data_IF_184916714042
#
_entry.id   IF_184916714042
#
_cell.length_a   1.000
_cell.length_b   1.000
_cell.length_c   1.000
_cell.angle_alpha   90.00
_cell.angle_beta   90.00
_cell.angle_gamma   90.00
#
_symmetry.space_group_name_H-M   'P 1'
#
loop_
_entity.id
_entity.type
_entity.pdbx_description
1 polymer ?
#
# COMPACT_ATOMS: atom_id res chain seq x y z
N UNK A 1 -4.69 -18.04 11.30
CA UNK A 1 -3.44 -18.00 11.35
C UNK A 1 -2.51 -17.14 10.48
N UNK A 2 -2.53 -15.92 10.38
CA UNK A 2 -2.01 -14.84 9.75
C UNK A 2 -1.00 -14.00 10.25
N UNK A 3 -0.37 -13.62 11.45
CA UNK A 3 0.37 -13.07 12.11
C UNK A 3 1.78 -13.28 11.84
N UNK A 4 2.54 -14.35 11.48
CA UNK A 4 3.73 -14.57 11.33
C UNK A 4 4.36 -14.25 9.78
N UNK A 5 3.50 -14.41 8.78
CA UNK A 5 4.20 -14.40 7.11
C UNK A 5 4.14 -12.45 7.63
N UNK A 6 2.99 -12.00 8.25
CA UNK A 6 3.09 -10.21 7.97
C UNK A 6 4.65 -9.67 9.25
N UNK A 7 4.64 -10.35 10.45
CA UNK A 7 5.92 -10.22 10.98
C UNK A 7 7.05 -10.35 9.77
N UNK A 8 7.12 -11.59 8.93
CA UNK A 8 8.45 -11.95 8.04
C UNK A 8 8.22 -10.47 7.10
N UNK A 9 7.45 -10.02 5.94
CA UNK A 9 7.10 -8.97 5.58
C UNK A 9 7.82 -7.68 6.33
N UNK A 10 7.22 -7.48 7.75
CA UNK A 10 7.95 -6.15 8.53
C UNK A 10 9.26 -6.02 8.53
N UNK A 11 9.75 -7.57 8.28
CA UNK A 11 11.59 -7.09 9.12
C UNK A 11 11.86 -7.28 7.18
N UNK A 12 11.34 -7.89 6.19
CA UNK A 12 12.22 -7.66 5.02
C UNK A 12 12.09 -5.87 4.33
N UNK A 13 12.09 -5.47 4.81
CA UNK A 13 12.76 -4.14 4.65
C UNK A 13 13.10 -4.03 3.14
N UNK A 14 14.16 -4.71 2.77
CA UNK A 14 14.87 -4.40 1.55
C UNK A 14 14.28 -5.14 0.47
N UNK A 15 12.74 -6.30 0.65
CA UNK A 15 12.18 -6.86 -0.15
C UNK A 15 12.82 -7.98 -1.19
N UNK A 16 14.13 -8.37 -0.27
CA UNK A 16 14.72 -9.39 -1.63
C UNK A 16 14.55 -10.56 -0.65
N UNK A 17 13.27 -11.15 0.14
CA UNK A 17 12.96 -12.31 0.51
C UNK A 17 13.44 -13.24 1.41
N UNK A 18 14.36 -12.43 1.81
CA UNK A 18 15.23 -12.86 3.22
C UNK A 18 15.25 -11.51 3.96
N UNK A 19 15.49 -12.97 5.79
CA UNK A 19 15.49 -11.60 6.53
C UNK A 19 17.53 -12.37 7.16
N UNK A 20 17.84 -11.15 7.77
CA UNK A 20 19.34 -11.60 7.89
C UNK A 20 19.17 -11.80 9.49
N UNK A 21 20.05 -12.13 10.48
CA UNK A 21 19.67 -11.47 12.11
C UNK A 21 19.89 -10.37 12.69
N UNK A 22 20.80 -9.81 11.95
CA UNK A 22 20.51 -8.27 12.07
C UNK A 22 19.75 -7.06 12.10
N UNK A 23 18.68 -7.87 10.88
CA UNK A 23 17.32 -7.17 10.89
C UNK A 23 16.21 -7.62 11.64
N UNK A 24 16.06 -8.85 11.72
CA UNK A 24 15.69 -9.74 12.81
C UNK A 24 16.03 -8.90 14.42
N UNK A 25 16.78 -8.90 14.89
CA UNK A 25 17.36 -7.73 16.03
C UNK A 25 17.18 -6.36 16.20
N UNK A 26 16.90 -5.75 14.58
CA UNK A 26 16.18 -4.30 14.74
C UNK A 26 15.21 -4.49 15.06
N UNK A 27 14.83 -5.19 14.02
CA UNK A 27 12.96 -5.40 14.70
C UNK A 27 12.48 -5.56 16.10
N UNK A 28 12.93 -6.60 16.31
CA UNK A 28 12.93 -7.33 17.81
C UNK A 28 12.80 -5.86 18.72
N UNK A 29 13.83 -5.14 18.74
CA UNK A 29 14.21 -4.04 19.50
C UNK A 29 13.41 -2.86 19.13
N UNK A 30 13.04 -2.52 18.11
CA UNK A 30 12.29 -1.54 17.48
C UNK A 30 11.10 -1.68 18.22
N UNK A 31 10.23 -2.72 18.16
CA UNK A 31 8.74 -3.44 18.36
C UNK A 31 8.99 -3.50 19.90
N UNK A 32 10.11 -3.72 20.93
CA UNK A 32 10.00 -4.04 22.13
C UNK A 32 9.79 -5.43 22.72
N UNK A 33 10.25 -6.21 21.64
CA UNK A 33 9.66 -7.40 21.58
C UNK A 33 10.99 -8.34 22.28
N UNK A 34 10.07 -9.74 22.98
CA UNK A 34 10.88 -10.37 23.85
C UNK A 34 12.20 -11.00 22.91
N UNK A 35 13.63 -10.41 23.42
CA UNK A 35 14.97 -11.17 22.90
C UNK A 35 14.90 -12.49 22.50
N UNK A 36 14.08 -13.33 22.96
CA UNK A 36 13.91 -14.71 23.23
C UNK A 36 13.26 -15.18 21.82
N UNK A 37 12.71 -14.00 20.97
CA UNK A 37 12.28 -14.27 19.65
C UNK A 37 13.03 -14.42 18.52
N UNK A 38 14.38 -13.79 18.95
CA UNK A 38 15.73 -14.00 17.63
C UNK A 38 16.05 -15.61 17.86
N UNK A 39 16.22 -16.05 19.47
CA UNK A 39 16.66 -17.49 19.72
C UNK A 39 15.49 -18.45 18.83
N UNK A 40 14.57 -18.35 19.20
CA UNK A 40 13.13 -18.99 18.85
C UNK A 40 13.34 -19.12 17.00
N UNK A 41 13.44 -18.06 16.77
CA UNK A 41 12.97 -17.88 14.95
C UNK A 41 14.50 -18.61 14.54
N UNK A 42 15.45 -18.48 14.87
CA UNK A 42 16.72 -19.12 14.46
C UNK A 42 16.70 -20.58 14.45
N UNK A 43 16.20 -20.85 15.58
CA UNK A 43 16.13 -22.09 15.91
C UNK A 43 14.91 -23.54 14.72
N UNK A 44 13.62 -22.38 14.68
CA UNK A 44 13.08 -22.64 13.83
C UNK A 44 12.94 -22.83 12.39
N UNK A 45 13.47 -21.53 11.52
CA UNK A 45 13.73 -21.35 10.20
C UNK A 45 15.03 -21.34 9.96
N UNK A 46 16.24 -21.40 10.62
CA UNK A 46 17.65 -21.31 10.43
C UNK A 46 18.27 -22.50 11.44
N UNK A 47 17.86 -23.55 11.34
CA UNK A 47 18.89 -24.84 11.97
C UNK A 47 19.84 -24.95 11.45
N UNK A 48 20.13 -24.26 9.85
CA UNK A 48 21.98 -24.73 10.10
C UNK A 48 22.56 -23.71 9.90
N UNK A 49 21.89 -22.80 10.84
CA UNK A 49 22.49 -20.96 10.92
C UNK A 49 23.44 -20.68 10.50
N UNK A 50 22.93 -20.42 9.05
CA UNK A 50 23.43 -19.90 7.80
C UNK A 50 23.48 -18.59 8.32
N UNK A 51 22.52 -17.63 9.64
CA UNK A 51 22.34 -16.60 9.37
C UNK A 51 21.28 -15.64 8.71
N UNK A 52 21.06 -16.97 7.71
CA UNK A 52 19.83 -15.53 6.75
C UNK A 52 18.27 -16.76 6.58
N UNK A 53 17.64 -16.18 7.06
CA UNK A 53 15.98 -17.42 6.79
C UNK A 53 15.02 -16.36 5.68
N UNK A 54 15.06 -17.47 4.94
CA UNK A 54 14.36 -17.47 3.55
C UNK A 54 12.87 -17.59 3.38
N UNK A 55 12.30 -16.96 2.76
CA UNK A 55 11.02 -16.83 2.79
C UNK A 55 10.80 -18.11 2.12
N UNK A 56 11.04 -19.08 1.54
CA UNK A 56 10.90 -20.32 1.48
C UNK A 56 10.59 -20.98 1.99
N UNK A 57 11.73 -21.19 3.37
CA UNK A 57 12.32 -21.96 4.37
C UNK A 57 10.83 -21.47 5.44
N UNK A 58 10.88 -20.26 5.58
CA UNK A 58 9.40 -19.78 6.34
C UNK A 58 8.51 -20.18 6.32
N UNK A 59 7.97 -20.22 4.74
CA UNK A 59 6.60 -20.72 4.19
C UNK A 59 6.54 -22.66 4.71
N UNK A 60 7.63 -23.37 4.76
CA UNK A 60 7.81 -24.31 4.09
C UNK A 60 7.81 -25.15 5.96
N UNK A 61 8.31 -24.32 7.06
CA UNK A 61 8.00 -24.64 7.99
C UNK A 61 6.64 -24.59 8.85
N UNK A 62 6.00 -23.27 8.55
CA UNK A 62 4.73 -22.58 8.64
C UNK A 62 3.89 -23.47 7.94
N UNK A 63 3.97 -24.24 7.27
CA UNK A 63 3.78 -25.48 6.49
C UNK A 63 1.98 -24.41 5.50
N UNK A 64 2.73 -23.36 5.26
CA UNK A 64 1.83 -22.09 4.21
C UNK A 64 2.56 -22.49 2.88
N UNK A 65 1.50 -22.48 1.68
CA UNK A 65 1.74 -22.64 0.12
C UNK A 65 2.57 -20.78 0.30
N UNK A 66 3.87 -21.07 -0.59
CA UNK A 66 4.19 -19.58 -0.98
C UNK A 66 3.58 -18.62 -1.66
N UNK A 67 3.16 -19.57 -2.60
CA UNK A 67 1.57 -18.65 -3.32
C UNK A 67 0.73 -18.01 -2.84
N UNK A 68 -0.11 -18.39 -1.81
CA UNK A 68 -1.08 -18.10 -1.15
C UNK A 68 -0.16 -16.84 0.38
N UNK A 69 1.02 -16.91 0.55
CA UNK A 69 2.00 -16.07 1.52
C UNK A 69 1.96 -14.92 0.62
N UNK A 70 2.58 -15.23 -0.87
CA UNK A 70 2.57 -14.08 -1.58
C UNK A 70 1.48 -13.31 -1.76
N UNK A 71 0.44 -13.76 -2.41
CA UNK A 71 -0.86 -13.43 -1.86
C UNK A 71 -1.10 -12.71 -0.90
N UNK A 72 -1.16 -13.01 0.41
CA UNK A 72 -0.46 -12.21 1.62
C UNK A 72 -0.09 -11.18 1.35
N UNK A 73 1.58 -10.84 1.11
CA UNK A 73 2.51 -10.16 0.37
C UNK A 73 1.67 -8.72 0.05
N UNK A 74 0.97 -9.13 -0.92
CA UNK A 74 0.23 -8.24 -1.50
C UNK A 74 -0.92 -7.60 -1.19
N UNK A 75 -1.57 -8.15 0.00
CA UNK A 75 -2.40 -7.25 1.18
C UNK A 75 -1.90 -6.73 2.16
N UNK A 76 -0.22 -7.06 2.52
CA UNK A 76 0.25 -6.43 3.73
C UNK A 76 1.04 -5.53 3.07
N UNK A 77 1.75 -5.48 1.84
CA UNK A 77 2.28 -4.56 0.80
C UNK A 77 1.22 -3.38 0.64
N UNK A 78 -0.17 -3.67 0.30
CA UNK A 78 -1.02 -3.08 0.10
C UNK A 78 -1.38 -2.33 2.13
N UNK A 79 -1.09 -2.74 2.89
CA UNK A 79 -0.99 -2.65 4.31
C UNK A 79 0.02 -1.42 4.50
N UNK A 80 0.93 -0.77 3.88
CA UNK A 80 1.74 0.53 4.21
C UNK A 80 0.54 0.85 5.05
N UNK A 81 0.86 1.34 6.37
CA UNK A 81 -0.43 2.16 6.87
C UNK A 81 -0.47 3.32 5.73
N UNK A 82 -1.97 3.00 5.33
CA UNK A 82 -2.49 4.24 4.56
C UNK A 82 -2.06 5.75 5.59
N UNK A 83 -1.19 6.41 5.33
CA UNK A 83 -1.15 7.62 6.63
C UNK A 83 -2.36 7.86 6.86
N UNK A 84 -2.05 8.09 8.02
CA UNK A 84 -3.78 8.29 9.36
C UNK A 84 -4.79 9.28 8.71
N UNK A 85 -4.53 10.18 7.59
CA UNK A 85 -4.87 10.79 6.70
C UNK A 85 -5.82 10.91 5.94
N UNK A 86 -5.44 9.49 4.84
CA UNK A 86 -5.98 8.90 4.12
C UNK A 86 -6.86 7.77 4.19
N UNK A 87 -8.43 8.22 3.59
CA UNK A 87 -9.50 6.75 3.16
C UNK A 87 -9.88 6.86 1.84
N UNK A 88 -9.89 5.55 2.03
CA UNK A 88 -10.08 5.32 1.03
C UNK A 88 -12.10 4.86 0.63
N UNK A 89 -12.68 5.69 -0.02
CA UNK A 89 -14.54 5.45 0.11
C UNK A 89 -14.60 4.70 -1.21
N UNK A 90 -14.02 4.65 -2.44
CA UNK A 90 -14.28 3.72 -3.21
C UNK A 90 -13.24 3.21 -4.15
N UNK A 91 -12.97 2.84 -4.62
CA UNK A 91 -12.06 1.71 -5.91
C UNK A 91 -12.24 1.04 -6.89
N UNK A 92 -12.33 1.53 -8.00
CA UNK A 92 -12.17 0.31 -9.60
C UNK A 92 -11.28 0.71 -9.53
N UNK A 93 -9.90 0.80 -9.91
CA UNK A 93 -8.70 0.60 -10.78
C UNK A 93 -7.56 -0.18 -9.93
N UNK A 94 -6.31 -0.23 -10.64
CA UNK A 94 -4.84 -0.99 -9.64
C UNK A 94 -4.28 -0.55 -8.89
N UNK A 95 -4.24 -1.23 -8.04
CA UNK A 95 -3.45 -0.55 -6.60
C UNK A 95 -2.21 0.47 -7.11
N UNK A 96 -1.40 0.20 -7.91
CA UNK A 96 0.00 0.75 -8.90
C UNK A 96 -0.66 2.09 -9.47
N UNK A 97 -1.45 2.29 -10.35
CA UNK A 97 -2.01 3.44 -10.23
C UNK A 97 -2.74 4.26 -9.25
N UNK A 98 -3.31 3.50 -8.34
CA UNK A 98 -4.25 4.51 -7.00
C UNK A 98 -2.47 5.12 -6.23
N UNK A 99 -1.53 4.31 -6.27
CA UNK A 99 -0.33 5.30 -5.55
C UNK A 99 0.23 6.13 -6.30
N UNK A 100 0.34 6.07 -7.37
CA UNK A 100 0.23 7.17 -8.62
C UNK A 100 -0.46 8.24 -8.43
N UNK A 101 -1.40 8.29 -8.18
CA UNK A 101 -2.69 9.50 -8.17
C UNK A 101 -2.59 9.94 -6.50
N UNK A 102 -2.11 8.98 -5.49
CA UNK A 102 -1.94 9.44 -4.13
C UNK A 102 -0.61 10.35 -3.82
N UNK A 103 0.42 9.82 -4.43
CA UNK A 103 1.62 10.45 -4.38
C UNK A 103 1.84 11.79 -5.31
N UNK A 104 1.10 12.14 -6.26
CA UNK A 104 0.90 12.85 -7.15
C UNK A 104 -0.08 14.11 -6.54
N UNK A 105 -1.36 13.81 -5.86
CA UNK A 105 -1.67 14.71 -4.82
C UNK A 105 -1.43 15.33 -3.77
N UNK A 106 -0.66 14.37 -3.30
CA UNK A 106 0.43 14.46 -2.36
C UNK A 106 1.13 15.68 -2.32
N UNK A 107 2.13 15.72 -3.39
CA UNK A 107 3.05 16.68 -4.04
C UNK A 107 2.61 18.10 -4.26
N UNK A 108 1.11 18.23 -4.28
CA UNK A 108 0.41 19.33 -4.73
C UNK A 108 0.01 19.44 -3.54
N UNK A 109 -0.61 18.93 -2.87
CA UNK A 109 -1.03 19.23 -1.13
C UNK A 109 0.51 20.21 -0.28
N UNK A 110 1.52 20.04 -0.67
CA UNK A 110 2.86 20.49 -0.01
C UNK A 110 3.28 21.80 -0.67
N UNK A 111 2.71 21.95 -1.87
CA UNK A 111 2.77 23.46 -2.77
C UNK A 111 1.80 24.53 -2.51
N UNK A 112 1.12 24.27 -1.32
CA UNK A 112 -0.31 25.42 -0.89
C UNK A 112 -0.96 26.07 -2.15
N UNK A 113 -1.72 24.98 -3.08
CA UNK A 113 -2.39 25.74 -4.11
C UNK A 113 -3.55 26.30 -4.02
N UNK A 114 -4.27 26.96 -4.63
CA UNK A 114 -5.92 27.23 -4.58
C UNK A 114 -6.41 25.85 -4.97
N UNK A 115 -7.42 25.54 -4.55
CA UNK A 115 -8.09 24.06 -4.93
C UNK A 115 -8.48 24.14 -6.31
N UNK A 116 -9.20 25.15 -6.87
CA UNK A 116 -9.03 25.06 -8.56
C UNK A 116 -8.01 24.80 -9.40
N UNK A 117 -7.09 25.13 -9.13
CA UNK A 117 -5.50 25.22 -9.53
C UNK A 117 -5.25 23.41 -9.09
N UNK A 118 -5.53 22.89 -8.17
CA UNK A 118 -5.34 21.62 -7.75
C UNK A 118 -5.88 20.93 -8.29
N UNK A 119 -7.55 20.60 -8.40
CA UNK A 119 -8.38 20.45 -9.74
C UNK A 119 -8.03 20.25 -11.24
N UNK A 120 -7.23 21.18 -11.69
CA UNK A 120 -7.07 21.57 -13.08
C UNK A 120 -5.58 20.82 -13.35
N UNK A 121 -4.51 20.86 -12.42
CA UNK A 121 -3.37 20.42 -12.43
C UNK A 121 -3.90 18.15 -12.18
N UNK A 122 -4.16 17.80 -11.65
CA UNK A 122 -5.04 16.55 -11.29
C UNK A 122 -5.13 16.01 -12.28
N UNK A 123 -6.55 16.82 -13.01
CA UNK A 123 -7.21 16.62 -14.16
C UNK A 123 -6.22 16.40 -15.57
N UNK A 124 -5.18 17.52 -15.70
CA UNK A 124 -4.26 17.35 -16.51
C UNK A 124 -3.37 16.12 -16.58
N UNK A 125 -2.94 16.14 -15.30
CA UNK A 125 -1.81 14.89 -15.15
C UNK A 125 -2.58 13.84 -15.34
N UNK A 126 -3.83 13.10 -14.88
CA UNK A 126 -4.56 12.30 -15.09
C UNK A 126 -4.90 11.94 -16.44
N UNK A 127 -5.13 13.00 -17.40
CA UNK A 127 -5.39 12.89 -19.11
C UNK A 127 -4.18 12.27 -19.49
N UNK A 128 -3.09 12.62 -19.46
CA UNK A 128 -1.87 12.26 -19.77
C UNK A 128 -1.09 11.55 -19.12
N UNK A 129 -1.65 10.63 -18.00
CA UNK A 129 -1.17 9.22 -17.79
C UNK A 129 -1.83 8.47 -17.96
N UNK A 130 -3.25 8.39 -17.88
CA UNK A 130 -4.37 7.66 -17.61
C UNK A 130 -5.31 7.55 -18.88
N UNK A 131 -4.73 7.76 -20.30
CA UNK A 131 -5.37 8.94 -21.19
C UNK A 131 -6.55 9.81 -21.24
N UNK A 132 -6.76 10.65 -21.97
CA UNK A 132 -8.35 11.72 -21.96
C UNK A 132 -9.38 11.25 -21.07
N UNK A 133 -9.80 12.24 -20.67
CA UNK A 133 -11.55 12.48 -20.37
C UNK A 133 -11.60 12.05 -19.02
N UNK A 134 -10.78 12.28 -17.88
CA UNK A 134 -10.43 12.30 -16.44
C UNK A 134 -11.75 13.71 -16.00
N UNK A 135 -12.68 12.88 -14.96
CA UNK A 135 -13.40 14.49 -14.24
C UNK A 135 -12.72 14.23 -12.93
N UNK A 136 -12.70 15.21 -12.32
CA UNK A 136 -11.73 15.49 -10.73
C UNK A 136 -12.71 16.75 -10.28
N UNK A 137 -13.22 16.05 -8.89
CA UNK A 137 -14.23 16.93 -8.44
C UNK A 137 -13.13 17.00 -6.48
N UNK A 138 -13.32 17.91 -5.76
CA UNK A 138 -12.76 17.88 -4.73
C UNK A 138 -14.31 18.68 -3.77
N UNK A 139 -14.48 18.23 -2.85
CA UNK A 139 -15.16 18.39 -2.11
C UNK A 139 -14.23 18.59 -0.63
N UNK A 140 -15.14 19.80 0.10
CA UNK A 140 -14.77 20.10 0.91
C UNK A 140 -16.06 19.50 2.55
N UNK A 141 -16.06 18.50 2.51
CA UNK A 141 -17.59 18.10 3.39
C UNK A 141 -17.94 16.61 2.76
N UNK A 142 -19.19 16.30 3.00
CA UNK A 142 -19.87 15.20 2.81
C UNK A 142 -20.50 15.48 1.45
N UNK A 143 -20.78 14.49 0.84
CA UNK A 143 -21.32 14.56 -0.79
C UNK A 143 -22.40 12.98 -0.97
N UNK A 144 -23.21 13.00 -1.93
CA UNK A 144 -23.79 12.19 -2.66
C UNK A 144 -23.83 12.03 -4.39
N UNK A 145 -23.53 10.88 -4.60
CA UNK A 145 -23.34 10.57 -6.14
C UNK A 145 -23.64 9.77 -6.68
N UNK A 146 -24.38 9.72 -7.47
CA UNK A 146 -24.58 8.60 -8.85
C UNK A 146 -23.93 9.31 -10.11
N UNK A 147 -23.45 7.89 -10.61
CA UNK A 147 -22.36 7.94 -11.68
C UNK A 147 -22.24 6.76 -12.58
N UNK A 148 -22.37 6.62 -14.06
CA UNK A 148 -21.44 5.71 -14.66
C UNK A 148 -20.15 5.95 -14.92
N UNK A 149 -19.33 4.97 -14.87
CA UNK A 149 -18.07 5.25 -15.50
C UNK A 149 -17.16 3.97 -16.23
N UNK A 150 -16.13 4.14 -16.75
CA UNK A 150 -15.39 2.81 -17.51
C UNK A 150 -15.06 2.33 -16.24
N UNK A 151 -15.25 0.95 -16.07
CA UNK A 151 -14.56 -0.37 -15.41
C UNK A 151 -13.23 -0.03 -15.44
N UNK A 152 -12.42 -0.10 -13.85
CA UNK A 152 -11.13 0.22 -13.65
C UNK A 152 -10.57 1.32 -13.71
N UNK A 153 -11.51 2.45 -13.68
CA UNK A 153 -10.79 3.75 -13.80
C UNK A 153 -11.99 4.71 -13.03
N UNK A 154 -11.57 4.61 -11.97
CA UNK A 154 -12.78 5.43 -11.05
C UNK A 154 -12.02 5.22 -9.15
N UNK A 155 -11.51 6.49 -8.97
CA UNK A 155 -10.84 6.54 -7.74
C UNK A 155 -11.67 7.59 -7.22
N UNK A 156 -12.19 7.44 -5.68
CA UNK A 156 -12.47 7.82 -4.41
C UNK A 156 -11.81 8.02 -2.83
N UNK A 157 -11.64 9.10 -2.75
CA UNK A 157 -10.75 9.01 -1.46
C UNK A 157 -10.47 10.53 -0.47
N UNK A 158 -10.52 10.09 0.44
CA UNK A 158 -10.61 11.38 1.74
C UNK A 158 -9.03 10.91 2.25
N UNK A 159 -8.75 12.64 2.12
CA UNK A 159 -7.54 13.37 2.27
C UNK A 159 -7.49 14.36 3.23
N UNK A 160 -7.00 14.73 4.57
CA UNK A 160 -7.33 15.17 5.77
C UNK A 160 -8.60 15.37 5.53
N UNK A 161 -9.20 16.77 5.59
CA UNK A 161 -10.63 17.49 5.70
C UNK A 161 -11.38 17.31 4.49
N UNK A 162 -10.50 17.03 3.10
CA UNK A 162 -10.60 17.16 1.94
C UNK A 162 -11.20 15.48 1.06
N UNK A 163 -12.59 15.76 0.08
CA UNK A 163 -12.73 14.25 0.07
C UNK A 163 -12.44 14.66 -1.55
N UNK A 164 -11.72 13.83 -2.60
CA UNK A 164 -11.71 13.41 -4.18
C UNK A 164 -11.80 12.54 -4.51
N UNK A 165 -12.76 12.82 -5.90
CA UNK A 165 -13.48 12.15 -6.45
C UNK A 165 -12.84 11.91 -7.93
N UNK A 166 -12.15 10.92 -8.54
CA UNK A 166 -11.93 10.80 -9.61
C UNK A 166 -12.38 9.79 -10.38
N UNK A 167 -13.13 10.26 -12.11
CA UNK A 167 -13.39 8.95 -12.55
C UNK A 167 -13.21 9.20 -14.02
N UNK A 168 -12.92 8.36 -15.17
CA UNK A 168 -13.15 8.70 -16.60
C UNK A 168 -14.04 7.99 -17.06
N UNK A 169 -15.07 9.12 -18.15
CA UNK A 169 -15.88 8.85 -18.83
C UNK A 169 -15.43 8.24 -20.33
N UNK A 170 -16.24 7.64 -21.01
CA UNK A 170 -16.44 6.77 -22.00
C UNK A 170 -16.19 8.34 -23.09
N UNK A 171 -15.18 8.53 -24.24
CA UNK A 171 -15.07 9.12 -25.22
C UNK A 171 -16.75 8.65 -26.21
N UNK A 172 -17.57 9.81 -26.50
CA UNK A 172 -18.58 9.31 -27.48
C UNK A 172 -17.90 9.26 -28.92
#
# INVERSE_FOLDING_TARGET
MEPFVNIFFAIDEQQNETITRDELRRYVKHNHLDEGMITRWQALFDPGNTGIITFQRFCDVLGVKPEQARTLRKSVVNNRPLPKDLQIISQNMSTEDQLQIFDYVRSLLEKKLSDQDMTQLIKQWLDKTFDPSWHVVIVDGSYWISYSHLPEQSLQFRLKEKCYLVWRTPKY
#
